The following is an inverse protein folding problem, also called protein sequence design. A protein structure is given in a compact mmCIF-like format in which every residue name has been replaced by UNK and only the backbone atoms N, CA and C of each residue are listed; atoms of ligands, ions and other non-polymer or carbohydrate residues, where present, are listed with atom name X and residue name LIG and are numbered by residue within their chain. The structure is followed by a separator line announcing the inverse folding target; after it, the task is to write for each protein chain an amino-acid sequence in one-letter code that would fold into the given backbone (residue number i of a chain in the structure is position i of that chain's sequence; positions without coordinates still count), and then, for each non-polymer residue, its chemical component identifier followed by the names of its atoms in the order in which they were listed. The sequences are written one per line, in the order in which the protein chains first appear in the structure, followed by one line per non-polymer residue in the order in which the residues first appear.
data_IF_165001918303
#
_entry.id   IF_165001918303
#
_cell.length_a   1.000
_cell.length_b   1.000
_cell.length_c   1.000
_cell.angle_alpha   90.00
_cell.angle_beta   90.00
_cell.angle_gamma   90.00
#
_symmetry.space_group_name_H-M   'P 1'
#
loop_
_entity.id
_entity.type
_entity.pdbx_description
1 polymer ?
#
# COMPACT_ATOMS: atom_id res chain seq x y z
N UNK A 1 -10.26 11.85 -3.30
CA UNK A 1 -9.10 11.76 -3.08
C UNK A 1 -8.79 10.00 -3.92
N UNK A 2 -7.69 10.34 -4.18
CA UNK A 2 -7.00 8.99 -5.18
C UNK A 2 -6.16 8.44 -4.10
N UNK A 3 -6.77 6.97 -4.24
CA UNK A 3 -6.53 6.34 -2.42
C UNK A 3 -4.59 6.23 -2.65
N UNK A 4 -3.70 6.38 -3.33
CA UNK A 4 -2.22 6.47 -3.96
C UNK A 4 -1.92 7.62 -2.90
N UNK A 5 -3.00 8.53 -2.91
CA UNK A 5 -2.56 9.98 -2.52
C UNK A 5 -2.67 10.43 -1.09
N UNK A 6 -3.73 9.56 -0.63
CA UNK A 6 -4.23 9.34 0.90
C UNK A 6 -3.10 8.43 1.62
N UNK A 7 -2.26 7.69 1.13
CA UNK A 7 -1.21 6.76 1.28
C UNK A 7 -0.01 7.53 1.71
N UNK A 8 -0.05 8.08 0.60
CA UNK A 8 1.38 9.22 0.99
C UNK A 8 1.40 10.41 1.57
N UNK A 9 0.40 10.93 1.43
CA UNK A 9 0.03 11.78 3.15
C UNK A 9 0.13 11.17 4.24
N UNK A 10 -0.70 10.11 4.78
CA UNK A 10 -0.25 9.72 5.91
C UNK A 10 1.48 8.97 6.29
N UNK A 11 2.17 8.39 4.93
CA UNK A 11 3.68 8.27 4.87
C UNK A 11 4.39 9.75 5.91
N UNK A 12 3.97 11.05 4.54
CA UNK A 12 4.72 11.70 5.08
C UNK A 12 4.37 12.64 6.20
N UNK A 13 3.05 12.23 7.16
CA UNK A 13 2.92 12.98 8.11
C UNK A 13 2.98 11.67 9.72
N UNK A 14 4.57 11.56 9.53
CA UNK A 14 5.23 11.04 10.92
C UNK A 14 5.36 9.39 10.15
N UNK A 15 5.35 8.74 9.71
CA UNK A 15 5.33 6.86 9.11
C UNK A 15 6.72 7.45 8.01
N UNK A 16 7.90 7.72 8.32
CA UNK A 16 8.62 7.45 6.85
C UNK A 16 9.15 6.52 7.16
N UNK A 17 9.21 5.43 7.93
CA UNK A 17 9.95 4.29 8.06
C UNK A 17 8.94 3.05 6.81
N UNK A 18 7.79 3.77 6.32
CA UNK A 18 7.14 3.07 5.32
C UNK A 18 6.98 3.92 4.43
N UNK A 19 8.16 4.71 4.14
CA UNK A 19 8.60 4.85 2.32
C UNK A 19 8.71 4.07 1.79
N UNK A 20 9.38 3.44 1.79
CA UNK A 20 9.63 2.07 0.94
C UNK A 20 8.61 1.63 0.48
N UNK A 21 8.03 1.09 1.55
CA UNK A 21 6.76 0.45 1.89
C UNK A 21 6.10 0.76 0.72
N UNK A 22 5.31 2.28 1.17
CA UNK A 22 4.23 2.86 0.16
C UNK A 22 5.20 3.00 -1.69
N UNK A 23 6.06 3.34 -1.23
CA UNK A 23 6.91 3.03 -2.81
C UNK A 23 6.83 1.85 -3.94
N UNK A 24 6.81 0.52 -2.96
CA UNK A 24 6.29 -0.72 -3.42
C UNK A 24 4.97 -0.27 -4.01
N UNK A 25 4.06 -0.24 -3.05
CA UNK A 25 2.53 -0.19 -3.18
C UNK A 25 2.15 0.98 -4.58
N UNK A 26 3.35 1.86 -4.56
CA UNK A 26 2.82 2.75 -5.95
C UNK A 26 3.22 1.93 -7.00
N UNK A 27 4.60 1.32 -7.35
CA UNK A 27 5.28 0.94 -8.38
C UNK A 27 4.10 -0.01 -8.97
N UNK A 28 3.27 -1.48 -7.75
CA UNK A 28 2.39 -2.33 -8.39
C UNK A 28 1.23 -1.39 -8.86
N UNK A 29 0.90 -0.54 -8.35
CA UNK A 29 -0.18 -0.15 -8.92
C UNK A 29 -0.52 1.03 -10.36
N UNK A 30 1.06 1.34 -10.58
CA UNK A 30 1.53 2.02 -11.59
C UNK A 30 1.22 0.52 -12.64
N UNK A 31 2.22 -0.05 -12.34
CA UNK A 31 2.24 -1.13 -13.37
C UNK A 31 1.11 -1.97 -13.70
N UNK A 32 0.02 -2.48 -12.28
CA UNK A 32 -1.35 -2.44 -12.92
C UNK A 32 -1.86 -1.49 -14.37
N UNK A 33 -2.22 0.18 -13.47
CA UNK A 33 -2.37 1.09 -14.89
C UNK A 33 -2.18 1.09 -15.65
N UNK A 34 -0.61 0.67 -16.19
CA UNK A 34 -0.03 0.49 -17.68
C UNK A 34 -0.03 -0.51 -18.21
N UNK A 35 -1.28 -1.78 -17.84
CA UNK A 35 -1.10 -3.29 -18.15
C UNK A 35 0.01 -4.12 -18.03
N UNK A 36 0.98 -3.39 -17.51
CA UNK A 36 2.40 -4.63 -17.38
C UNK A 36 1.93 -5.62 -16.07
N UNK A 37 1.15 -5.80 -15.48
CA UNK A 37 0.64 -6.45 -14.61
C UNK A 37 -0.85 -7.07 -14.44
N UNK A 38 -0.74 -8.33 -14.27
CA UNK A 38 -2.15 -8.57 -14.34
C UNK A 38 -3.13 -7.96 -12.79
N UNK A 39 -4.68 -8.19 -12.66
CA UNK A 39 -5.43 -7.86 -11.37
C UNK A 39 -5.17 -9.01 -10.59
N UNK A 40 -4.73 -10.16 -10.67
CA UNK A 40 -4.46 -11.20 -9.91
C UNK A 40 -3.27 -11.18 -9.40
N UNK A 41 -2.17 -10.59 -9.96
CA UNK A 41 -0.84 -10.71 -10.23
C UNK A 41 -0.61 -9.43 -8.94
N UNK A 42 -1.35 -8.38 -8.81
CA UNK A 42 -1.41 -6.90 -8.34
C UNK A 42 -1.77 -7.36 -6.87
N UNK A 43 -3.16 -8.18 -6.97
CA UNK A 43 -3.71 -8.62 -5.98
C UNK A 43 -3.12 -9.24 -5.02
N UNK A 44 -2.03 -10.03 -5.38
CA UNK A 44 -1.09 -11.06 -4.63
C UNK A 44 0.41 -10.00 -4.08
N UNK A 45 0.34 -9.23 -4.87
CA UNK A 45 1.74 -8.58 -4.63
C UNK A 45 1.38 -7.44 -3.56
N UNK A 46 0.27 -7.00 -3.37
CA UNK A 46 -0.23 -6.02 -2.35
C UNK A 46 -0.91 -6.92 -0.67
N UNK A 47 -1.44 -8.20 -1.27
CA UNK A 47 -1.48 -8.55 -0.08
C UNK A 47 0.05 -9.06 0.77
N UNK A 48 1.03 -9.61 -0.22
CA UNK A 48 2.29 -9.94 0.43
C UNK A 48 2.92 -8.51 0.82
N UNK A 49 2.84 -7.37 0.61
CA UNK A 49 3.17 -6.04 0.95
C UNK A 49 2.62 -5.83 2.22
N UNK A 50 1.11 -6.00 2.88
CA UNK A 50 0.31 -6.00 3.62
C UNK A 50 1.11 -7.13 4.82
N UNK A 51 1.69 -8.71 4.75
CA UNK A 51 2.17 -8.83 5.83
C UNK A 51 3.54 -9.08 5.65
N UNK A 52 4.29 -7.59 5.21
CA UNK A 52 5.59 -7.34 4.95
C UNK A 52 6.15 -7.25 6.27
N UNK A 53 7.47 -7.18 6.42
CA UNK A 53 8.18 -7.12 8.08
C UNK A 53 8.27 -5.82 8.38
N UNK A 54 8.55 -4.86 7.12
CA UNK A 54 7.84 -3.18 6.94
C UNK A 54 6.78 -2.87 7.73
N UNK A 55 5.73 -3.18 7.38
CA UNK A 55 4.54 -2.77 8.48
C UNK A 55 4.79 -3.13 9.79
N UNK A 56 5.20 -4.79 9.50
CA UNK A 56 5.56 -5.19 11.40
C UNK A 56 6.94 -4.56 12.61
N UNK A 57 7.39 -4.03 11.66
CA UNK A 57 9.02 -2.99 12.19
C UNK A 57 8.69 -1.73 12.27
N UNK A 58 7.81 -1.10 11.19
CA UNK A 58 7.51 0.51 11.45
C UNK A 58 6.31 0.41 12.61
N UNK A 59 5.78 -0.31 13.09
CA UNK A 59 4.37 -0.31 13.56
C UNK A 59 4.59 -1.25 15.05
N UNK A 60 5.12 -0.41 15.97
CA UNK A 60 5.28 -0.68 17.42
C UNK A 60 4.08 -0.44 18.20
N UNK A 61 3.46 0.28 17.55
CA UNK A 61 1.68 0.32 17.38
C UNK A 61 0.45 -0.16 16.78
N UNK A 62 -0.14 -0.96 16.93
CA UNK A 62 -0.98 -1.56 16.07
C UNK A 62 -1.90 -0.69 15.62
N UNK A 63 -1.99 0.73 15.88
CA UNK A 63 -2.64 1.36 15.08
C UNK A 63 -2.01 2.26 13.62
N UNK A 64 -0.68 1.69 13.65
CA UNK A 64 -0.31 2.39 12.39
C UNK A 64 -0.18 1.16 11.28
N UNK A 65 -0.28 0.02 12.11
CA UNK A 65 -0.78 -1.31 11.12
C UNK A 65 -2.14 -1.34 10.33
N UNK A 66 -2.85 -1.42 11.36
CA UNK A 66 -4.53 -1.01 10.71
C UNK A 66 -4.50 -0.37 10.05
N UNK A 67 -3.90 1.23 9.99
CA UNK A 67 -4.14 2.03 9.02
C UNK A 67 -3.13 1.91 7.76
N UNK A 68 -1.96 1.19 7.94
CA UNK A 68 -1.30 0.43 6.44
C UNK A 68 -1.99 -0.65 5.83
N UNK A 69 -2.93 -1.35 6.68
CA UNK A 69 -3.79 -2.61 5.66
C UNK A 69 -4.78 -1.84 5.04
N UNK A 70 -5.80 -0.52 6.08
CA UNK A 70 -6.64 -0.06 5.82
C UNK A 70 -6.32 0.37 3.93
N UNK A 71 -5.23 1.42 3.85
CA UNK A 71 -4.91 1.87 3.13
C UNK A 71 -4.63 1.43 1.80
N UNK A 72 -3.79 -0.29 1.97
CA UNK A 72 -3.62 -0.91 0.67
C UNK A 72 -4.89 -1.43 0.46
N UNK A 73 -6.16 -1.87 1.34
CA UNK A 73 -6.99 -2.04 0.65
C UNK A 73 -8.19 -1.31 0.34
N UNK A 74 -7.95 -0.32 0.14
CA UNK A 74 -8.42 0.59 -0.51
C UNK A 74 -7.95 1.12 -1.55
N UNK A 75 -6.56 0.91 -1.96
CA UNK A 75 -6.26 0.74 -3.12
C UNK A 75 -6.62 -0.27 -4.09
N UNK A 76 -6.52 -1.41 -3.37
CA UNK A 76 -6.93 -2.49 -4.29
C UNK A 76 -8.52 -2.67 -4.38
N UNK A 77 -9.10 -2.06 -3.77
CA UNK A 77 -10.78 -1.64 -3.68
C UNK A 77 -10.91 -0.22 -5.39
N UNK A 78 -10.37 0.00 -5.20
CA UNK A 78 -10.23 1.46 -6.41
C UNK A 78 -10.24 1.00 -7.39
N UNK A 79 -8.86 -0.20 -7.56
CA UNK A 79 -8.89 -0.61 -9.24
C UNK A 79 -10.33 -1.82 -9.42
N UNK A 80 -10.75 -1.87 -8.50
CA UNK A 80 -11.58 -3.31 -8.76
C UNK A 80 -12.76 -2.72 -9.56
N UNK A 81 -13.18 -1.75 -9.91
CA UNK A 81 -14.30 -0.82 -10.78
C UNK A 81 -14.31 -0.70 -12.46
#
# INVERSE_FOLDING_TARGET
MDAMQALKEWVGNNNADLADWAAEAESYTNDLKSGAMSQDEYEELMEDLKRSDSITKAADDLAVRSKAVELLDDLIAAVKK
#
